data_IF_730861865030
#
_entry.id   IF_730861865030
#
_cell.length_a   1.000
_cell.length_b   1.000
_cell.length_c   1.000
_cell.angle_alpha   90.00
_cell.angle_beta   90.00
_cell.angle_gamma   90.00
#
_symmetry.space_group_name_H-M   'P 1'
#
loop_
_entity.id
_entity.type
_entity.pdbx_description
1 polymer ?
#
# COMPACT_ATOMS: atom_id res chain seq x y z
N UNK A 1 -11.56 21.98 21.58
CA UNK A 1 -12.54 22.55 20.42
C UNK A 1 -12.14 22.31 19.06
N UNK A 2 -10.78 23.26 18.93
CA UNK A 2 -10.28 23.26 17.18
C UNK A 2 -9.32 21.64 16.80
N UNK A 3 -8.73 21.33 17.89
CA UNK A 3 -8.41 20.05 17.76
C UNK A 3 -9.45 18.87 17.04
N UNK A 4 -10.20 19.02 18.15
CA UNK A 4 -11.45 18.13 17.65
C UNK A 4 -12.05 17.94 16.07
N UNK A 5 -12.59 19.70 15.63
CA UNK A 5 -12.99 19.97 14.37
C UNK A 5 -11.63 19.13 13.21
N UNK A 6 -10.41 19.67 13.75
CA UNK A 6 -9.24 19.40 12.68
C UNK A 6 -8.83 17.18 12.50
N UNK A 7 -9.17 16.78 13.34
CA UNK A 7 -9.11 15.41 13.54
C UNK A 7 -10.60 14.98 13.03
N UNK A 8 -11.43 15.76 12.65
CA UNK A 8 -13.04 15.37 11.82
C UNK A 8 -14.04 14.78 13.16
N UNK A 9 -13.85 15.27 14.58
CA UNK A 9 -14.93 14.97 15.09
C UNK A 9 -15.42 16.10 15.19
N UNK A 10 -17.05 16.23 15.15
CA UNK A 10 -18.24 16.83 15.60
C UNK A 10 -18.12 17.87 16.84
N UNK A 11 -18.40 19.23 16.92
CA UNK A 11 -18.59 19.84 17.93
C UNK A 11 -19.69 19.20 19.14
N UNK A 12 -20.81 18.43 18.91
CA UNK A 12 -21.51 17.98 19.48
C UNK A 12 -20.97 16.70 20.20
N UNK A 13 -20.07 15.67 19.65
CA UNK A 13 -19.72 14.70 19.94
C UNK A 13 -18.33 15.02 20.77
N UNK A 14 -17.52 15.75 20.57
CA UNK A 14 -16.71 16.57 21.48
C UNK A 14 -16.98 17.04 22.96
N UNK A 15 -18.09 17.46 22.96
CA UNK A 15 -19.06 17.59 24.25
C UNK A 15 -19.21 16.48 24.55
N UNK A 16 -19.55 15.77 24.57
CA UNK A 16 -19.82 14.24 24.85
C UNK A 16 -18.74 12.82 25.43
N UNK A 17 -17.50 13.60 24.93
CA UNK A 17 -16.17 12.62 24.98
C UNK A 17 -15.70 13.08 26.42
N UNK A 18 -15.06 12.02 27.21
CA UNK A 18 -13.73 12.08 27.95
C UNK A 18 -12.89 12.99 27.28
N UNK A 19 -11.74 13.60 27.72
CA UNK A 19 -10.92 13.85 27.47
C UNK A 19 -9.76 12.39 27.27
N UNK A 20 -9.55 11.62 27.68
CA UNK A 20 -9.29 10.60 27.14
C UNK A 20 -9.58 9.84 25.78
N UNK A 21 -10.62 9.72 25.64
CA UNK A 21 -11.13 9.44 24.22
C UNK A 21 -10.92 10.17 23.21
N UNK A 22 -11.27 11.58 23.57
CA UNK A 22 -9.95 12.89 22.62
C UNK A 22 -8.81 12.13 22.56
N UNK A 23 -7.89 11.99 23.95
CA UNK A 23 -6.18 11.55 23.38
C UNK A 23 -6.41 10.72 22.43
N UNK A 24 -6.85 9.28 22.71
CA UNK A 24 -7.13 8.26 21.90
C UNK A 24 -7.31 8.95 20.29
N UNK A 25 -8.12 9.55 20.13
CA UNK A 25 -8.64 9.64 18.98
C UNK A 25 -7.47 10.97 18.04
N UNK A 26 -6.91 11.73 18.94
CA UNK A 26 -5.81 12.49 18.43
C UNK A 26 -4.54 11.81 17.82
N UNK A 27 -4.42 10.77 19.05
CA UNK A 27 -3.11 9.58 18.54
C UNK A 27 -3.48 8.82 17.31
N UNK A 28 -4.53 8.06 16.69
CA UNK A 28 -5.03 7.60 15.61
C UNK A 28 -4.54 8.47 14.69
N UNK A 29 -5.17 9.58 14.61
CA UNK A 29 -5.26 10.56 13.69
C UNK A 29 -3.64 10.92 13.66
N UNK A 30 -2.73 10.77 14.39
CA UNK A 30 -1.41 11.73 13.52
C UNK A 30 -0.89 10.27 13.27
N UNK A 31 -1.11 9.17 13.73
CA UNK A 31 -0.35 7.95 13.15
C UNK A 31 -1.12 7.59 11.50
N UNK A 32 -2.48 8.10 11.54
CA UNK A 32 -2.91 8.07 9.62
C UNK A 32 -2.43 9.28 8.86
N UNK A 33 -2.18 10.28 9.63
CA UNK A 33 -1.37 11.08 9.03
C UNK A 33 0.04 10.96 8.89
N UNK A 34 0.84 10.30 9.50
CA UNK A 34 2.36 9.93 9.22
C UNK A 34 2.21 8.72 8.23
N UNK A 35 1.35 7.71 8.06
CA UNK A 35 1.04 7.00 7.02
C UNK A 35 0.86 7.68 5.68
N UNK A 36 -0.19 8.56 5.67
CA UNK A 36 -0.35 9.32 4.48
C UNK A 36 1.09 10.04 4.10
N UNK A 37 1.47 10.66 4.94
CA UNK A 37 2.69 11.40 4.17
C UNK A 37 3.34 10.08 3.52
N UNK A 38 3.64 9.42 3.99
CA UNK A 38 4.53 8.17 3.39
C UNK A 38 4.08 7.60 1.78
N UNK A 39 2.72 7.50 1.88
CA UNK A 39 1.62 7.32 1.07
C UNK A 39 2.18 8.27 -0.50
N UNK A 40 2.07 9.71 0.28
CA UNK A 40 2.28 10.88 -0.82
C UNK A 40 3.69 10.70 -1.35
N UNK A 41 4.44 10.52 -0.40
CA UNK A 41 5.59 10.94 -0.59
C UNK A 41 6.46 9.75 -2.07
N UNK A 42 5.51 8.57 -1.59
CA UNK A 42 5.65 7.21 -2.65
C UNK A 42 4.84 7.27 -3.77
N UNK A 43 3.10 8.16 -3.89
CA UNK A 43 2.89 8.49 -4.99
C UNK A 43 3.83 9.64 -5.99
N UNK A 44 4.11 10.88 -4.96
CA UNK A 44 5.32 11.68 -5.65
C UNK A 44 6.36 10.69 -6.46
N UNK A 45 6.79 10.15 -6.05
CA UNK A 45 7.98 9.44 -6.84
C UNK A 45 7.78 8.73 -7.75
N UNK A 46 6.29 7.75 -7.68
CA UNK A 46 5.72 7.19 -8.89
C UNK A 46 5.50 7.66 -10.11
N UNK A 47 5.05 9.15 -9.55
CA UNK A 47 4.71 10.23 -10.81
C UNK A 47 5.94 10.86 -11.77
N UNK A 48 6.73 10.98 -10.57
CA UNK A 48 7.47 11.13 -11.33
C UNK A 48 8.62 10.48 -12.14
N UNK A 49 8.71 8.61 -11.57
CA UNK A 49 9.20 8.00 -12.45
C UNK A 49 8.22 7.88 -13.63
N UNK A 50 7.09 7.59 -13.57
CA UNK A 50 6.10 7.75 -14.85
C UNK A 50 6.18 8.42 -15.57
N UNK A 51 6.53 9.82 -15.58
CA UNK A 51 6.97 10.63 -15.95
C UNK A 51 8.05 10.91 -17.15
N UNK A 52 8.76 10.45 -16.37
CA UNK A 52 10.32 10.34 -17.15
C UNK A 52 10.52 8.83 -17.56
N UNK A 53 9.67 7.97 -17.88
CA UNK A 53 9.74 7.04 -18.50
C UNK A 53 9.65 7.32 -20.16
N UNK A 54 10.61 6.66 -21.01
CA UNK A 54 10.72 6.85 -22.50
C UNK A 54 9.46 6.16 -23.07
N UNK A 55 8.63 5.42 -23.09
CA UNK A 55 7.70 4.73 -23.01
C UNK A 55 6.66 4.83 -21.94
N UNK A 56 5.58 5.22 -21.95
CA UNK A 56 4.56 5.46 -21.01
C UNK A 56 3.60 3.87 -21.19
N UNK A 57 3.46 3.20 -20.63
CA UNK A 57 2.56 2.07 -20.40
C UNK A 57 0.77 2.39 -20.89
N UNK A 58 0.45 1.28 -21.67
CA UNK A 58 -1.71 2.12 -21.35
C UNK A 58 -1.90 1.80 -20.53
N UNK A 59 -2.96 2.34 -19.98
CA UNK A 59 -3.54 2.78 -18.66
C UNK A 59 -4.31 1.19 -18.36
N UNK A 60 -4.70 0.39 -19.59
CA UNK A 60 -5.58 -0.81 -19.23
C UNK A 60 -4.57 -1.96 -18.87
N UNK A 61 -3.11 -1.48 -19.08
CA UNK A 61 -1.88 -2.69 -18.82
C UNK A 61 -1.40 -2.36 -17.00
N UNK A 62 -1.49 -1.35 -16.69
CA UNK A 62 -1.40 -0.16 -15.26
C UNK A 62 -2.70 -1.18 -14.57
N UNK A 63 -3.79 -1.18 -15.00
CA UNK A 63 -5.01 -1.57 -14.36
C UNK A 63 -5.19 -2.96 -14.22
N UNK A 64 -4.63 -3.64 -15.27
CA UNK A 64 -4.67 -5.23 -15.14
C UNK A 64 -4.36 -6.09 -13.44
N UNK A 65 -5.27 -6.38 -12.69
CA UNK A 65 -5.46 -7.51 -11.79
C UNK A 65 -4.64 -8.28 -11.86
N UNK A 66 -3.36 -8.13 -10.97
CA UNK A 66 -2.43 -9.47 -11.22
C UNK A 66 -3.19 -10.75 -10.80
N UNK A 67 -3.01 -11.78 -12.03
CA UNK A 67 -3.58 -13.13 -11.83
C UNK A 67 -2.77 -13.72 -10.66
N UNK A 68 -3.58 -14.07 -9.52
CA UNK A 68 -3.18 -14.90 -8.44
C UNK A 68 -2.67 -16.35 -8.60
N UNK A 69 -1.41 -16.90 -8.46
CA UNK A 69 -1.32 -17.71 -9.02
C UNK A 69 -1.69 -19.02 -8.05
N UNK A 70 -2.17 -20.13 -8.44
CA UNK A 70 -2.03 -21.32 -7.35
C UNK A 70 -0.93 -21.72 -7.16
N UNK A 71 -0.45 -22.97 -5.94
CA UNK A 71 0.52 -23.37 -5.45
C UNK A 71 1.03 -24.05 -6.13
N UNK A 72 0.68 -24.70 -7.10
CA UNK A 72 1.38 -25.87 -8.67
C UNK A 72 1.50 -24.27 -9.61
N UNK A 73 1.43 -23.55 -10.00
CA UNK A 73 1.57 -22.76 -10.99
C UNK A 73 2.56 -21.62 -10.15
N UNK A 74 2.62 -21.34 -8.65
CA UNK A 74 3.71 -20.80 -8.25
C UNK A 74 5.58 -21.92 -8.82
N UNK A 75 5.16 -22.98 -8.09
CA UNK A 75 5.95 -24.21 -7.96
C UNK A 75 6.30 -23.98 -9.48
N UNK A 76 5.96 -24.12 -10.56
CA UNK A 76 6.45 -24.21 -12.01
C UNK A 76 7.46 -23.11 -12.26
N UNK A 77 6.93 -22.06 -11.61
CA UNK A 77 7.18 -20.32 -12.33
C UNK A 77 8.69 -20.18 -11.29
N UNK A 78 8.55 -20.98 -10.26
CA UNK A 78 10.32 -21.06 -9.57
C UNK A 78 10.80 -22.16 -10.13
N UNK A 79 10.54 -23.31 -10.48
CA UNK A 79 11.27 -24.43 -11.17
C UNK A 79 11.95 -23.92 -12.19
N UNK A 80 10.96 -23.12 -13.32
CA UNK A 80 11.53 -22.07 -14.69
C UNK A 80 12.59 -21.06 -14.28
N UNK A 81 12.43 -20.45 -13.06
CA UNK A 81 13.31 -19.28 -12.48
C UNK A 81 14.34 -19.68 -12.08
N UNK A 82 14.94 -21.13 -11.54
CA UNK A 82 16.13 -21.82 -11.09
C UNK A 82 16.39 -22.07 -12.16
N UNK A 83 15.90 -22.84 -13.17
CA UNK A 83 16.17 -23.94 -14.60
C UNK A 83 17.16 -22.08 -15.35
N UNK A 84 16.46 -21.41 -15.55
CA UNK A 84 17.30 -20.13 -16.41
C UNK A 84 18.28 -19.74 -15.58
N UNK A 85 18.38 -19.50 -14.09
CA UNK A 85 19.19 -19.17 -12.88
C UNK A 85 20.76 -20.45 -13.17
N UNK A 86 20.62 -21.62 -14.06
CA UNK A 86 21.25 -22.69 -13.77
C UNK A 86 21.11 -23.26 -12.53
N UNK A 87 20.44 -23.51 -11.82
CA UNK A 87 20.20 -24.58 -10.95
C UNK A 87 19.62 -25.75 -11.17
N UNK A 88 19.93 -26.82 -10.51
CA UNK A 88 19.19 -28.03 -10.72
C UNK A 88 17.72 -28.15 -10.07
N UNK A 89 16.57 -28.84 -10.33
CA UNK A 89 15.32 -29.22 -9.95
C UNK A 89 15.99 -30.83 -9.27
N UNK A 90 15.47 -30.89 -7.68
CA UNK A 90 15.73 -32.26 -7.08
C UNK A 90 14.50 -32.55 -6.28
N UNK A 91 13.99 -33.79 -6.56
CA UNK A 91 12.68 -34.51 -6.05
C UNK A 91 11.30 -34.26 -6.43
N UNK A 92 11.49 -34.31 -7.93
CA UNK A 92 10.16 -35.11 -8.73
C UNK A 92 10.00 -36.78 -8.84
N UNK A 93 8.98 -37.25 -7.56
CA UNK A 93 8.19 -38.34 -7.37
C UNK A 93 7.24 -38.17 -6.65
#
# INVERSE_FOLDING_TARGET
>A
MKIAIRIGIPLKDFWNMTPYELFVSIEVFEDKEKERSKELIVQAYYTAALSRMKKIPKLKDLLKEKKKQTPKEMLEAVKRLNAMMGGEVIGDN
#
